data_IF_590991634892
#
_entry.id   IF_590991634892
#
_cell.length_a   1.000
_cell.length_b   1.000
_cell.length_c   1.000
_cell.angle_alpha   90.00
_cell.angle_beta   90.00
_cell.angle_gamma   90.00
#
_symmetry.space_group_name_H-M   'P 1'
#
loop_
_entity.id
_entity.type
_entity.pdbx_description
1 polymer ?
#
# COMPACT_ATOMS: atom_id res chain seq x y z
N UNK A 1 7.46 -37.30 -42.60
CA UNK A 1 7.16 -36.42 -43.47
C UNK A 1 5.35 -36.36 -43.56
N UNK A 2 5.02 -34.99 -42.86
CA UNK A 2 3.63 -34.44 -42.81
C UNK A 2 2.43 -35.27 -42.49
N UNK A 3 1.18 -35.08 -42.07
CA UNK A 3 0.39 -34.16 -40.82
C UNK A 3 -0.52 -34.61 -40.66
N UNK A 4 -0.72 -35.55 -39.61
CA UNK A 4 -1.64 -34.22 -38.42
C UNK A 4 -3.45 -34.15 -39.83
N UNK A 5 -4.19 -34.57 -39.10
CA UNK A 5 -4.79 -34.46 -37.71
C UNK A 5 -6.85 -34.67 -38.37
N UNK A 6 -6.96 -35.57 -37.32
CA UNK A 6 -8.35 -35.73 -37.29
C UNK A 6 -9.49 -34.76 -36.61
N UNK A 7 -10.27 -34.58 -36.95
CA UNK A 7 -11.19 -33.48 -36.19
C UNK A 7 -12.16 -33.96 -35.57
N UNK A 8 -12.59 -33.09 -34.46
CA UNK A 8 -14.10 -33.75 -33.56
C UNK A 8 -13.82 -34.27 -32.06
N UNK A 9 -13.44 -33.27 -31.41
CA UNK A 9 -14.76 -33.67 -30.48
C UNK A 9 -14.99 -31.87 -29.79
N UNK A 10 -15.42 -30.71 -29.90
CA UNK A 10 -16.71 -29.64 -28.93
C UNK A 10 -16.69 -30.67 -27.48
N UNK A 11 -16.13 -30.04 -26.59
CA UNK A 11 -16.40 -30.39 -25.46
C UNK A 11 -15.97 -29.59 -24.06
N UNK A 12 -16.95 -28.54 -23.99
CA UNK A 12 -16.72 -27.57 -23.17
C UNK A 12 -16.93 -28.18 -22.11
N UNK A 13 -16.00 -28.07 -20.59
CA UNK A 13 -16.44 -28.37 -19.26
C UNK A 13 -15.80 -27.64 -18.61
N UNK A 14 -16.40 -26.28 -18.01
CA UNK A 14 -16.20 -25.99 -17.25
C UNK A 14 -16.55 -26.64 -15.63
N UNK A 15 -15.31 -26.74 -15.04
CA UNK A 15 -15.51 -27.51 -13.26
C UNK A 15 -15.38 -26.46 -12.32
N UNK A 16 -16.32 -25.93 -12.23
CA UNK A 16 -16.36 -25.65 -11.10
C UNK A 16 -16.49 -25.96 -9.78
N UNK A 17 -15.48 -26.12 -9.02
CA UNK A 17 -15.14 -26.58 -7.39
C UNK A 17 -14.45 -25.84 -6.48
N UNK A 18 -16.02 -25.42 -6.09
CA UNK A 18 -15.86 -24.87 -4.51
C UNK A 18 -17.05 -25.30 -3.09
N UNK A 19 -16.25 -26.68 -2.71
CA UNK A 19 -16.73 -26.67 -1.21
C UNK A 19 -15.17 -27.01 -0.52
N UNK A 20 -14.85 -26.13 0.42
CA UNK A 20 -14.56 -26.34 1.74
C UNK A 20 -14.71 -25.40 2.49
N UNK A 21 -15.72 -25.46 3.49
CA UNK A 21 -15.89 -26.03 4.63
C UNK A 21 -15.17 -25.58 5.79
N UNK A 22 -16.19 -24.78 6.61
CA UNK A 22 -15.56 -23.53 7.80
C UNK A 22 -15.08 -24.48 8.80
N UNK A 23 -14.19 -25.07 9.40
CA UNK A 23 -13.74 -25.77 10.19
C UNK A 23 -13.62 -24.57 11.37
N UNK A 24 -13.65 -24.57 12.50
CA UNK A 24 -13.04 -23.43 13.92
C UNK A 24 -12.48 -24.78 14.37
N UNK A 25 -11.06 -24.20 14.22
CA UNK A 25 -10.09 -24.97 15.53
C UNK A 25 -9.51 -24.28 16.14
N UNK A 26 -10.28 -24.32 17.46
CA UNK A 26 -9.50 -23.49 19.24
C UNK A 26 -8.13 -24.35 19.64
N UNK A 27 -7.14 -23.51 19.05
CA UNK A 27 -6.42 -23.96 20.13
C UNK A 27 -5.65 -22.94 20.68
N UNK A 28 -5.66 -23.64 22.12
CA UNK A 28 -5.36 -22.82 23.49
C UNK A 28 -3.95 -23.92 23.89
N UNK A 29 -2.82 -23.37 24.34
CA UNK A 29 -1.96 -24.09 25.09
C UNK A 29 -0.58 -23.22 24.48
N UNK A 30 -0.43 -21.78 25.05
CA UNK A 30 0.24 -21.64 26.12
C UNK A 30 1.69 -21.72 26.70
N UNK A 31 2.49 -20.65 26.81
CA UNK A 31 4.05 -20.19 27.21
C UNK A 31 5.12 -20.66 26.46
N UNK A 32 6.14 -20.06 26.17
CA UNK A 32 6.50 -19.24 26.78
C UNK A 32 7.52 -18.32 26.51
N UNK A 33 7.46 -16.67 26.68
CA UNK A 33 8.60 -15.81 26.60
C UNK A 33 8.83 -14.95 25.26
N UNK A 34 9.17 -13.35 25.00
CA UNK A 34 9.80 -12.43 24.11
C UNK A 34 9.86 -12.62 22.69
N UNK A 35 9.19 -11.78 21.72
CA UNK A 35 9.39 -10.43 22.50
C UNK A 35 9.08 -9.65 21.23
N UNK A 36 8.01 -8.56 20.91
CA UNK A 36 7.36 -7.41 19.73
C UNK A 36 7.24 -8.62 18.41
N UNK A 37 5.75 -8.49 17.81
CA UNK A 37 5.75 -7.20 16.71
C UNK A 37 4.04 -6.87 16.87
N UNK A 38 3.69 -6.12 17.77
CA UNK A 38 2.49 -5.26 17.70
C UNK A 38 1.31 -5.79 17.01
N UNK A 39 0.16 -5.97 17.53
CA UNK A 39 -0.55 -5.66 16.89
C UNK A 39 -0.65 -4.18 15.92
N UNK A 40 -1.75 -5.23 14.56
CA UNK A 40 -2.15 -4.13 13.51
C UNK A 40 -3.24 -3.49 14.23
N UNK A 41 -3.20 -2.50 14.87
CA UNK A 41 -4.24 -1.09 15.36
C UNK A 41 -4.86 -0.65 14.07
N UNK A 42 -5.64 -1.25 13.59
CA UNK A 42 -6.39 -0.43 12.58
C UNK A 42 -7.61 0.32 13.39
N UNK A 43 -6.57 1.71 13.67
CA UNK A 43 -7.40 2.95 14.40
C UNK A 43 -6.23 4.27 13.89
N UNK A 44 -7.00 4.74 12.32
CA UNK A 44 -6.47 6.09 11.57
C UNK A 44 -7.82 6.32 11.20
N UNK A 45 -8.88 7.00 12.17
CA UNK A 45 -9.87 8.37 11.60
C UNK A 45 -8.67 9.66 11.67
N UNK A 46 -8.35 10.15 10.49
CA UNK A 46 -7.22 11.38 10.56
C UNK A 46 -9.03 11.85 9.92
N UNK A 47 -9.63 12.70 10.58
CA UNK A 47 -9.97 13.88 10.76
C UNK A 47 -9.31 15.53 10.62
N UNK A 48 -8.84 15.84 10.05
CA UNK A 48 -7.93 17.21 10.16
C UNK A 48 -8.95 18.08 9.89
N UNK A 49 -9.60 18.78 10.89
CA UNK A 49 -9.74 20.00 10.24
C UNK A 49 -8.87 21.29 9.41
N UNK A 50 -9.47 21.59 8.41
CA UNK A 50 -8.85 22.93 7.34
C UNK A 50 -8.50 24.32 8.41
N UNK A 51 -7.49 24.94 8.40
CA UNK A 51 -6.90 26.38 8.70
C UNK A 51 -6.09 26.17 7.65
N UNK A 52 -5.93 27.15 6.63
CA UNK A 52 -6.22 27.17 5.45
C UNK A 52 -4.11 28.25 5.55
N UNK A 53 -3.17 27.68 6.29
CA UNK A 53 -1.93 28.25 5.53
C UNK A 53 -1.08 27.02 5.20
N UNK A 54 -0.31 27.57 3.87
CA UNK A 54 0.10 26.57 2.85
C UNK A 54 1.56 25.79 3.41
N UNK A 55 2.15 26.86 4.18
CA UNK A 55 2.97 26.20 5.50
C UNK A 55 3.31 24.97 6.41
N UNK A 56 1.14 25.12 7.04
CA UNK A 56 1.14 24.64 7.79
C UNK A 56 0.67 23.13 6.73
N UNK A 57 0.27 22.94 6.00
CA UNK A 57 -0.12 21.79 4.88
C UNK A 57 1.26 20.85 4.75
N UNK A 58 2.40 21.72 4.74
CA UNK A 58 3.16 21.35 3.76
C UNK A 58 3.95 20.47 5.10
N UNK A 59 4.07 20.90 6.67
CA UNK A 59 4.32 21.17 7.70
C UNK A 59 3.34 19.35 8.07
N UNK A 60 1.96 19.47 7.81
CA UNK A 60 1.12 18.17 7.63
C UNK A 60 1.34 17.36 7.21
N UNK A 61 1.90 17.27 5.95
CA UNK A 61 1.98 16.17 5.20
C UNK A 61 3.37 15.45 5.34
N UNK A 62 4.12 16.18 6.09
CA UNK A 62 5.38 15.36 6.89
C UNK A 62 4.99 14.62 8.04
N UNK A 63 4.25 15.55 9.00
CA UNK A 63 3.65 14.64 10.54
C UNK A 63 3.00 13.49 10.19
N UNK A 64 1.96 13.38 8.54
CA UNK A 64 1.03 12.40 8.16
C UNK A 64 2.18 11.74 7.56
N UNK A 65 3.04 11.89 6.93
CA UNK A 65 3.78 10.83 5.95
C UNK A 65 4.86 9.78 7.55
N UNK A 66 5.37 10.83 8.38
CA UNK A 66 5.78 10.22 9.53
C UNK A 66 4.96 9.14 10.06
N UNK A 67 3.66 9.23 10.52
CA UNK A 67 2.72 8.77 11.52
C UNK A 67 1.91 7.39 10.46
N UNK A 68 2.05 7.92 8.96
CA UNK A 68 1.76 6.74 8.19
C UNK A 68 2.14 5.82 7.31
N UNK A 69 3.94 6.07 7.73
CA UNK A 69 5.20 5.86 7.40
C UNK A 69 4.75 4.18 6.53
N UNK A 70 4.42 3.17 7.70
CA UNK A 70 4.28 1.77 6.95
C UNK A 70 3.23 1.72 5.79
N UNK A 71 1.78 2.15 5.80
CA UNK A 71 0.77 2.29 5.48
C UNK A 71 1.56 2.98 3.82
N UNK A 72 1.69 3.72 3.86
CA UNK A 72 2.23 4.99 2.74
C UNK A 72 3.54 3.84 2.23
N UNK A 73 4.53 3.52 2.73
CA UNK A 73 4.97 1.99 1.87
C UNK A 73 4.96 1.39 1.37
N UNK A 74 3.76 0.55 2.19
CA UNK A 74 3.45 -0.29 1.31
C UNK A 74 2.53 -0.05 -0.29
N UNK A 75 1.76 1.53 0.66
CA UNK A 75 0.63 1.71 -0.44
C UNK A 75 1.26 2.31 -1.61
N UNK A 76 2.30 2.71 -1.84
CA UNK A 76 3.86 3.30 -2.76
C UNK A 76 4.39 2.38 -3.45
N UNK A 77 4.31 1.50 -2.97
CA UNK A 77 4.49 0.22 -3.75
C UNK A 77 3.78 -0.29 -4.59
N UNK A 78 2.68 0.01 -4.36
CA UNK A 78 1.08 -0.46 -4.94
C UNK A 78 0.79 0.30 -6.12
N UNK A 79 0.82 1.57 -5.68
CA UNK A 79 0.59 2.95 -6.31
C UNK A 79 -0.70 3.23 -6.05
N UNK A 80 -0.80 2.75 -5.24
CA UNK A 80 -2.40 3.08 -4.84
C UNK A 80 -2.93 2.85 -3.40
N UNK A 81 -4.08 3.55 -2.97
CA UNK A 81 -4.70 3.33 -1.30
C UNK A 81 -4.66 4.77 -0.91
N UNK A 82 -5.68 4.47 0.32
CA UNK A 82 -6.37 5.82 1.12
C UNK A 82 -5.02 6.46 1.99
N UNK A 83 -4.01 6.61 1.95
CA UNK A 83 -2.73 7.26 2.92
C UNK A 83 -2.31 7.95 2.04
N UNK A 84 -2.26 7.24 0.67
CA UNK A 84 -1.50 7.42 -0.91
C UNK A 84 -2.56 8.74 -1.08
N UNK A 85 -3.69 8.75 -1.24
CA UNK A 85 -4.98 9.33 -1.76
C UNK A 85 -4.97 10.63 -1.22
N UNK A 86 -4.38 10.72 0.41
CA UNK A 86 -4.63 11.32 1.65
C UNK A 86 -3.38 12.52 1.63
N UNK A 87 -2.10 11.83 0.98
CA UNK A 87 -0.56 12.71 1.10
C UNK A 87 -0.94 13.02 -0.04
N UNK A 88 -1.29 12.72 -1.04
CA UNK A 88 -1.71 13.40 -2.36
C UNK A 88 -2.37 15.02 -2.35
N UNK A 89 -3.43 14.46 -1.68
CA UNK A 89 -5.17 15.60 -1.23
C UNK A 89 -3.65 16.95 -0.52
N UNK A 90 -3.01 16.47 0.33
CA UNK A 90 -2.00 17.30 1.35
C UNK A 90 -1.03 17.94 0.51
N UNK A 91 -0.60 17.38 -0.25
CA UNK A 91 0.36 17.78 -1.49
C UNK A 91 -0.26 18.86 -2.48
N UNK A 92 -1.62 18.70 -2.41
CA UNK A 92 -2.15 19.56 -3.45
C UNK A 92 -2.34 18.92 -5.25
N UNK A 93 -2.16 17.55 -5.00
CA UNK A 93 -1.76 17.13 -6.14
C UNK A 93 -3.30 17.29 -7.20
N UNK A 94 -3.27 17.59 -8.65
CA UNK A 94 -4.53 17.77 -8.85
C UNK A 94 -4.44 16.68 -9.63
N UNK A 95 -3.97 15.56 -9.40
CA UNK A 95 -3.89 14.12 -10.16
C UNK A 95 -3.58 12.99 -9.52
N UNK A 96 -4.00 12.55 -8.73
CA UNK A 96 -3.77 11.53 -7.82
C UNK A 96 -3.55 10.07 -8.09
N UNK A 97 -4.18 9.63 -9.09
CA UNK A 97 -3.59 8.58 -10.01
C UNK A 97 -2.70 8.82 -10.66
N UNK A 98 -1.66 9.70 -11.42
CA UNK A 98 -0.67 10.22 -11.85
C UNK A 98 0.35 10.12 -10.44
N UNK A 99 -0.29 11.20 -9.00
CA UNK A 99 0.99 11.02 -8.35
C UNK A 99 1.21 9.40 -7.45
N UNK A 100 0.27 7.84 -7.50
CA UNK A 100 0.23 7.23 -7.12
C UNK A 100 1.51 6.40 -8.23
N UNK A 101 0.83 6.26 -9.10
CA UNK A 101 2.04 6.12 -10.86
C UNK A 101 3.22 6.59 -10.59
N UNK A 102 3.67 7.64 -10.20
CA UNK A 102 5.08 8.14 -9.86
C UNK A 102 5.84 8.07 -8.73
N UNK A 103 4.76 7.65 -7.32
CA UNK A 103 5.08 7.02 -6.22
C UNK A 103 6.00 5.72 -6.46
N UNK A 104 4.96 4.45 -7.37
CA UNK A 104 5.63 3.39 -7.65
C UNK A 104 7.01 3.32 -8.45
N UNK A 105 6.54 4.28 -9.75
CA UNK A 105 7.79 4.31 -10.61
C UNK A 105 9.25 4.42 -9.56
N UNK A 106 8.51 5.51 -8.84
CA UNK A 106 10.17 5.94 -7.68
C UNK A 106 10.10 5.42 -6.45
N UNK A 107 9.63 3.88 -6.25
CA UNK A 107 9.65 3.56 -4.93
C UNK A 107 10.64 2.88 -4.46
N UNK A 108 11.91 2.74 -5.29
CA UNK A 108 13.20 2.61 -4.73
C UNK A 108 14.22 3.13 -4.00
N UNK A 109 13.57 5.05 -4.66
CA UNK A 109 14.62 6.18 -4.02
C UNK A 109 13.69 6.92 -2.84
N UNK A 110 12.27 6.59 -3.07
CA UNK A 110 11.24 6.85 -2.08
C UNK A 110 11.92 5.88 -0.79
N UNK A 111 12.15 4.68 -1.05
CA UNK A 111 11.74 3.63 0.27
C UNK A 111 13.29 2.70 0.04
N UNK A 112 13.73 2.81 -0.52
CA UNK A 112 15.22 1.63 -0.82
C UNK A 112 16.12 1.75 0.30
N UNK A 113 16.73 1.07 0.19
CA UNK A 113 17.93 0.68 2.02
C UNK A 113 19.24 1.90 1.43
N UNK A 114 19.37 2.39 0.97
CA UNK A 114 20.25 3.72 0.51
C UNK A 114 19.56 5.16 0.82
N UNK A 115 18.21 5.08 1.22
CA UNK A 115 17.50 6.47 1.68
C UNK A 115 18.21 6.26 2.92
N UNK A 116 18.44 7.31 3.81
CA UNK A 116 18.60 7.58 5.26
C UNK A 116 16.86 7.64 6.05
N UNK A 117 16.79 6.84 6.85
CA UNK A 117 15.95 6.50 7.58
C UNK A 117 15.19 7.89 8.22
N UNK A 118 16.13 8.99 8.40
CA UNK A 118 16.25 10.43 8.95
C UNK A 118 15.57 11.61 8.13
N UNK A 119 14.93 10.84 6.93
CA UNK A 119 14.89 12.06 6.08
C UNK A 119 13.04 11.84 5.69
N UNK A 120 12.42 12.74 5.69
CA UNK A 120 11.16 12.36 5.90
C UNK A 120 10.56 12.17 4.05
N UNK A 121 9.99 11.29 3.70
CA UNK A 121 9.29 10.91 2.32
C UNK A 121 8.58 11.91 1.86
N UNK A 122 7.99 12.74 2.15
CA UNK A 122 7.46 14.24 1.51
C UNK A 122 8.63 15.26 1.42
N UNK A 123 10.27 15.23 1.84
CA UNK A 123 11.17 15.82 1.18
C UNK A 123 12.14 15.43 0.28
N UNK A 124 12.14 14.30 0.37
CA UNK A 124 12.68 13.38 -0.69
C UNK A 124 11.22 13.21 -1.74
N UNK A 125 9.79 13.49 -1.95
CA UNK A 125 9.22 13.85 -3.21
C UNK A 125 9.13 14.94 -3.32
N UNK A 126 9.42 16.22 -2.76
CA UNK A 126 9.79 17.55 -3.19
C UNK A 126 11.09 17.82 -3.87
N UNK A 127 11.65 17.30 -3.43
CA UNK A 127 13.34 17.15 -3.72
C UNK A 127 13.19 16.29 -5.31
N UNK A 128 12.76 15.28 -5.63
CA UNK A 128 12.29 14.89 -7.02
C UNK A 128 11.58 15.48 -8.13
N UNK A 129 11.33 16.71 -8.33
CA UNK A 129 10.03 16.98 -8.37
C UNK A 129 10.28 18.55 -8.93
#
# INVERSE_FOLDING_TARGET
MRKETGTLVRRLTLCGVAVVGLSVATISSARDRDDLITTASTAGTTAYIVGKNIDDDFTQAQDFADTQSVALRREAATGEGENLDALAALLHEENPDAFGRWMRTNYGQLYGPQVSSDSNVVDRIVAMR
#
